data_IF_980438436339
#
_entry.id   IF_980438436339
#
_cell.length_a   1.000
_cell.length_b   1.000
_cell.length_c   1.000
_cell.angle_alpha   90.00
_cell.angle_beta   90.00
_cell.angle_gamma   90.00
#
_symmetry.space_group_name_H-M   'P 1'
#
loop_
_entity.id
_entity.type
_entity.pdbx_description
1 polymer ?
#
# COMPACT_ATOMS: atom_id res chain seq x y z
N UNK A 1 26.73 18.18 1.25
CA UNK A 1 25.73 18.79 1.69
C UNK A 1 24.73 18.90 1.12
N UNK A 2 23.39 17.93 1.57
CA UNK A 2 23.24 17.34 2.94
C UNK A 2 22.40 15.83 2.07
N UNK A 3 22.86 14.75 2.55
CA UNK A 3 23.37 14.56 3.80
C UNK A 3 22.06 14.92 5.01
N UNK A 4 20.82 14.79 4.42
CA UNK A 4 20.07 14.53 5.25
C UNK A 4 20.38 12.36 5.56
N UNK A 5 20.25 12.49 6.42
CA UNK A 5 20.31 10.74 6.98
C UNK A 5 19.37 9.94 6.14
N UNK A 6 20.22 9.19 5.15
CA UNK A 6 19.19 9.31 4.30
C UNK A 6 18.93 8.48 3.35
N UNK A 7 17.87 8.16 2.49
CA UNK A 7 16.81 7.24 2.18
C UNK A 7 18.43 6.19 1.76
N UNK A 8 19.63 6.21 1.65
CA UNK A 8 20.71 5.24 1.15
C UNK A 8 20.77 4.48 2.70
N UNK A 9 20.72 5.04 3.67
CA UNK A 9 20.63 4.12 5.02
C UNK A 9 19.92 3.19 5.90
N UNK A 10 18.61 3.30 5.11
CA UNK A 10 17.11 2.10 5.45
C UNK A 10 17.34 1.37 4.45
N UNK A 11 17.41 1.98 3.27
CA UNK A 11 18.24 0.71 1.92
C UNK A 11 19.18 0.07 2.16
N UNK A 12 20.34 0.77 3.16
CA UNK A 12 21.32 -0.61 3.66
C UNK A 12 21.14 -1.03 4.82
N UNK A 13 20.22 -1.07 5.59
CA UNK A 13 19.83 -1.29 6.42
C UNK A 13 19.08 -3.19 5.85
N UNK A 14 18.07 -2.29 5.13
CA UNK A 14 17.37 -3.69 4.13
C UNK A 14 17.99 -4.53 3.24
N UNK A 15 19.28 -3.79 2.83
CA UNK A 15 20.38 -4.65 2.20
C UNK A 15 21.47 -5.48 2.97
N UNK A 16 21.47 -5.21 4.24
CA UNK A 16 22.13 -5.94 4.51
C UNK A 16 21.55 -6.83 5.96
N UNK A 17 20.28 -6.05 6.31
CA UNK A 17 19.26 -7.86 6.53
C UNK A 17 19.06 -8.79 5.38
N UNK A 18 18.63 -8.43 4.09
CA UNK A 18 18.66 -9.42 2.82
C UNK A 18 20.23 -9.91 2.91
N UNK A 19 21.06 -9.43 2.79
CA UNK A 19 22.71 -10.36 2.91
C UNK A 19 22.88 -11.03 4.37
N UNK A 20 22.19 -10.42 5.76
CA UNK A 20 22.62 -11.62 6.30
C UNK A 20 21.34 -13.00 6.60
N UNK A 21 20.15 -12.87 5.85
CA UNK A 21 19.41 -13.72 5.24
C UNK A 21 19.65 -14.90 3.83
N UNK A 22 20.36 -14.19 2.61
CA UNK A 22 20.54 -14.90 1.45
C UNK A 22 22.39 -14.80 1.08
N UNK A 23 22.85 -14.33 1.95
CA UNK A 23 24.31 -13.64 0.98
C UNK A 23 24.86 -13.02 0.62
N UNK A 24 23.64 -12.59 -0.49
CA UNK A 24 24.25 -11.05 -1.66
C UNK A 24 23.70 -9.73 -1.36
N UNK A 25 24.50 -9.27 -1.87
CA UNK A 25 23.95 -7.54 -2.08
C UNK A 25 22.41 -7.72 -2.76
N UNK A 26 21.29 -6.21 -2.28
CA UNK A 26 20.23 -5.94 -3.18
C UNK A 26 20.47 -4.73 -4.33
N UNK A 27 20.42 -4.83 -5.53
CA UNK A 27 20.83 -4.12 -6.28
C UNK A 27 19.67 -2.55 -5.80
N UNK A 28 20.24 -1.56 -6.87
CA UNK A 28 19.41 -0.01 -5.78
C UNK A 28 18.34 0.72 -6.68
N UNK A 29 17.91 -0.35 -7.88
CA UNK A 29 17.35 0.56 -8.79
C UNK A 29 15.53 0.41 -8.97
N UNK A 30 15.12 -0.40 -7.81
CA UNK A 30 13.66 -0.68 -7.65
C UNK A 30 12.43 0.05 -7.06
N UNK A 31 13.36 1.19 -6.33
CA UNK A 31 12.32 1.91 -5.25
C UNK A 31 12.16 3.50 -5.46
N UNK A 32 12.57 3.96 -6.76
CA UNK A 32 11.76 5.63 -6.61
C UNK A 32 10.47 5.53 -7.36
N UNK A 33 9.64 6.06 -6.25
CA UNK A 33 8.56 6.32 -6.71
C UNK A 33 8.59 7.77 -5.56
N UNK A 34 9.08 8.51 -6.91
CA UNK A 34 8.92 10.04 -6.41
C UNK A 34 10.19 10.92 -5.59
N UNK A 35 11.68 10.48 -5.09
CA UNK A 35 12.62 11.56 -4.27
C UNK A 35 12.40 12.96 -4.99
N UNK A 36 12.22 13.60 -4.05
CA UNK A 36 11.98 15.09 -4.00
C UNK A 36 13.89 15.28 -4.24
N UNK A 37 14.12 15.93 -5.32
CA UNK A 37 15.84 15.90 -5.49
C UNK A 37 16.20 17.59 -4.69
N UNK A 38 17.15 17.44 -4.15
CA UNK A 38 17.40 19.03 -3.75
C UNK A 38 17.81 19.70 -4.97
N UNK A 39 17.67 20.93 -5.48
CA UNK A 39 17.89 21.80 -5.89
C UNK A 39 19.42 22.13 -5.63
N UNK A 40 20.58 22.56 -6.66
CA UNK A 40 21.93 23.28 -5.93
C UNK A 40 21.78 24.72 -5.49
N UNK A 41 20.68 25.06 -5.57
CA UNK A 41 20.42 26.30 -4.63
C UNK A 41 20.46 26.51 -3.72
N UNK A 42 21.20 28.08 -3.16
CA UNK A 42 21.82 28.33 -1.72
C UNK A 42 20.17 28.64 -1.09
N UNK A 43 19.46 28.17 -0.30
CA UNK A 43 18.14 27.99 -0.07
C UNK A 43 18.29 29.07 1.15
N UNK A 44 17.21 29.68 1.91
CA UNK A 44 17.65 30.89 2.83
C UNK A 44 17.06 29.99 3.84
N UNK A 45 17.64 30.71 4.97
CA UNK A 45 17.74 29.75 6.84
C UNK A 45 15.98 29.21 6.84
N UNK A 46 14.81 30.39 6.50
CA UNK A 46 13.10 29.83 7.19
C UNK A 46 12.86 29.33 5.32
N UNK A 47 13.54 28.90 4.38
CA UNK A 47 12.90 28.00 3.53
C UNK A 47 14.09 26.59 3.33
N UNK A 48 14.90 26.34 4.19
CA UNK A 48 15.65 25.33 4.79
C UNK A 48 14.86 24.49 6.31
N UNK A 49 14.35 25.23 7.18
CA UNK A 49 13.66 24.57 7.92
C UNK A 49 11.97 24.33 7.44
N UNK A 50 11.36 24.86 6.70
CA UNK A 50 10.28 24.37 5.96
C UNK A 50 10.38 23.67 5.28
N UNK A 51 11.58 22.98 4.83
CA UNK A 51 11.57 22.03 3.87
C UNK A 51 12.36 20.69 4.49
N UNK A 52 13.07 21.09 5.62
CA UNK A 52 13.45 19.63 6.66
C UNK A 52 11.93 19.13 7.54
N UNK A 53 11.23 20.13 8.07
CA UNK A 53 9.94 19.61 8.43
C UNK A 53 8.67 18.86 7.19
N UNK A 54 9.16 19.48 6.00
CA UNK A 54 8.20 18.85 5.02
C UNK A 54 8.65 17.65 4.53
N UNK A 55 10.11 16.91 4.38
CA UNK A 55 10.89 16.01 4.26
C UNK A 55 10.39 14.90 5.30
N UNK A 56 10.45 15.44 6.48
CA UNK A 56 10.20 14.65 7.66
C UNK A 56 8.54 14.29 7.66
N UNK A 57 7.57 15.36 7.06
CA UNK A 57 6.42 14.78 7.34
C UNK A 57 6.49 13.63 5.80
N UNK A 58 6.92 13.47 5.15
CA UNK A 58 6.64 13.04 3.73
C UNK A 58 7.51 11.80 4.24
N UNK A 59 8.81 11.56 4.96
CA UNK A 59 9.44 10.19 4.64
C UNK A 59 8.29 9.55 5.77
N UNK A 60 8.01 10.14 6.71
CA UNK A 60 6.62 9.63 8.01
C UNK A 60 5.73 9.37 7.43
N UNK A 61 5.37 9.78 6.64
CA UNK A 61 3.72 9.45 5.67
C UNK A 61 3.95 7.95 5.12
N UNK A 62 5.29 7.86 4.06
CA UNK A 62 5.75 7.16 3.54
C UNK A 62 5.98 5.77 3.88
N UNK A 63 7.02 5.88 5.98
CA UNK A 63 7.03 4.64 6.00
C UNK A 63 6.13 4.11 7.35
N UNK A 64 4.93 4.73 7.32
CA UNK A 64 3.44 4.30 8.06
C UNK A 64 2.97 3.45 6.44
N UNK A 65 2.78 3.91 5.59
CA UNK A 65 2.43 3.13 4.61
C UNK A 65 3.06 1.53 4.56
N UNK A 66 4.59 1.73 4.66
CA UNK A 66 5.57 0.97 4.23
C UNK A 66 5.52 -0.12 5.32
N UNK A 67 5.34 0.28 6.81
CA UNK A 67 5.59 -0.51 8.11
C UNK A 67 3.69 -1.20 8.20
N UNK A 68 2.86 -0.77 7.98
CA UNK A 68 1.49 -1.66 7.73
C UNK A 68 1.75 -2.14 6.71
N UNK A 69 2.25 -2.07 5.17
CA UNK A 69 2.51 -3.45 4.88
C UNK A 69 3.30 -4.40 4.72
N UNK A 70 4.59 -4.16 5.43
CA UNK A 70 5.20 -5.54 5.95
C UNK A 70 5.03 -5.49 7.19
N UNK A 71 3.72 -5.39 8.12
CA UNK A 71 3.35 -5.96 8.74
C UNK A 71 2.05 -7.08 7.85
N UNK A 72 1.65 -6.47 7.12
CA UNK A 72 0.47 -7.54 6.30
C UNK A 72 0.94 -8.40 5.77
N UNK A 73 2.26 -8.46 5.16
CA UNK A 73 3.14 -9.57 4.32
C UNK A 73 3.76 -10.49 5.74
N UNK A 74 4.37 -10.14 6.28
CA UNK A 74 4.74 -10.57 7.74
C UNK A 74 3.54 -11.37 8.28
N UNK A 75 2.38 -10.79 8.56
CA UNK A 75 1.22 -11.69 9.69
C UNK A 75 0.81 -12.90 7.95
N UNK A 76 0.66 -12.84 6.72
CA UNK A 76 0.69 -13.54 6.17
C UNK A 76 1.15 -14.52 5.76
N UNK A 77 2.95 -14.31 5.61
CA UNK A 77 3.63 -15.44 5.57
C UNK A 77 3.90 -16.11 6.86
N UNK A 78 3.74 -16.01 8.02
CA UNK A 78 4.45 -16.45 9.08
C UNK A 78 2.97 -17.40 9.28
N UNK A 79 1.74 -17.11 9.07
CA UNK A 79 0.54 -17.84 8.41
C UNK A 79 0.19 -19.05 7.97
N UNK A 80 1.56 -18.86 6.92
CA UNK A 80 1.18 -19.94 5.45
C UNK A 80 1.63 -21.44 6.35
N UNK A 81 1.51 -22.63 5.86
CA UNK A 81 1.96 -23.59 6.33
C UNK A 81 3.23 -23.63 5.12
N UNK A 82 3.93 -24.51 6.13
CA UNK A 82 5.35 -24.81 5.40
C UNK A 82 5.30 -25.74 4.00
N UNK A 83 3.99 -26.43 3.53
CA UNK A 83 3.37 -27.24 2.68
C UNK A 83 2.46 -26.71 1.54
N UNK A 84 2.44 -24.96 1.75
CA UNK A 84 1.91 -24.56 1.17
C UNK A 84 2.97 -23.77 -0.06
N UNK A 85 2.06 -24.11 -1.28
CA UNK A 85 2.87 -23.88 -2.46
C UNK A 85 3.47 -22.50 -2.29
N UNK A 86 2.62 -21.61 -1.87
CA UNK A 86 3.26 -19.89 -1.46
C UNK A 86 4.54 -19.78 -0.75
N UNK A 87 4.50 -20.62 0.38
CA UNK A 87 5.56 -20.93 1.73
C UNK A 87 7.06 -21.95 1.00
N UNK A 88 6.96 -22.51 -0.26
CA UNK A 88 7.84 -23.26 -1.18
C UNK A 88 8.37 -22.75 -2.01
N UNK A 89 7.53 -21.39 -2.26
CA UNK A 89 8.16 -20.84 -3.29
C UNK A 89 9.35 -19.99 -2.49
N UNK A 90 9.58 -19.99 -1.31
CA UNK A 90 10.42 -19.18 -1.03
C UNK A 90 10.26 -17.58 -0.26
N UNK A 91 10.69 -17.29 0.39
CA UNK A 91 10.44 -15.94 1.31
C UNK A 91 10.67 -14.84 0.24
N UNK A 92 12.12 -14.62 -0.46
CA UNK A 92 12.29 -13.40 -1.48
C UNK A 92 10.99 -13.85 -2.91
N UNK A 93 10.43 -14.52 -3.52
CA UNK A 93 9.88 -15.01 -3.92
C UNK A 93 7.97 -14.36 -3.64
N UNK A 94 7.97 -14.72 -2.70
CA UNK A 94 6.79 -13.98 -1.56
C UNK A 94 6.69 -12.45 -1.32
N UNK A 95 7.21 -11.81 -0.85
CA UNK A 95 7.80 -10.63 -0.91
C UNK A 95 7.70 -10.01 -2.16
N UNK A 96 8.70 -10.31 -3.13
CA UNK A 96 8.18 -9.89 -4.87
C UNK A 96 7.51 -9.90 -5.27
N UNK A 97 6.53 -10.77 -4.83
CA UNK A 97 5.01 -10.80 -6.08
C UNK A 97 3.87 -9.66 -5.45
N UNK A 98 3.81 -9.67 -4.09
CA UNK A 98 3.25 -8.57 -3.32
C UNK A 98 3.33 -7.39 -2.68
N UNK A 99 4.77 -6.71 -3.82
CA UNK A 99 5.12 -5.93 -3.44
C UNK A 99 4.50 -4.95 -3.59
N UNK A 100 5.45 -3.43 -3.03
CA UNK A 100 4.48 -2.63 -3.14
C UNK A 100 4.40 -1.64 -3.81
N UNK A 101 4.59 -2.07 -5.33
CA UNK A 101 4.65 -0.99 -6.58
C UNK A 101 3.60 -2.47 -7.17
N UNK A 102 3.18 -3.64 -7.25
CA UNK A 102 2.87 -4.46 -7.99
C UNK A 102 0.97 -4.73 -7.02
N UNK A 103 0.87 -4.09 -5.69
CA UNK A 103 -0.37 -4.31 -5.56
C UNK A 103 -1.60 -3.68 -5.51
N UNK A 104 -2.54 -3.50 -5.37
CA UNK A 104 -3.88 -3.23 -6.25
C UNK A 104 -4.26 -2.39 -4.79
N UNK A 105 -3.80 -1.17 -4.02
CA UNK A 105 -4.07 -0.61 -3.13
C UNK A 105 -5.66 -0.25 -3.01
N UNK A 106 -6.52 -0.01 -3.87
CA UNK A 106 -8.17 -0.17 -3.62
C UNK A 106 -8.72 -1.01 -3.52
N UNK A 107 -7.93 -2.13 -4.49
CA UNK A 107 -8.72 -3.83 -3.99
C UNK A 107 -8.63 -4.16 -3.10
N UNK A 108 -7.18 -3.83 -2.01
CA UNK A 108 -6.91 -4.41 -0.31
C UNK A 108 -7.98 -2.73 0.35
N UNK A 109 -8.04 -2.16 0.14
CA UNK A 109 -8.66 -1.28 0.64
C UNK A 109 -10.11 -1.67 0.54
N UNK A 110 -10.55 -2.12 -0.29
CA UNK A 110 -12.08 -2.62 -0.37
C UNK A 110 -12.31 -3.86 0.13
N UNK A 111 -11.76 -4.42 0.42
CA UNK A 111 -11.79 -6.10 0.85
C UNK A 111 -11.72 -5.87 2.45
N UNK A 112 -10.60 -5.18 2.81
CA UNK A 112 -9.68 -5.05 4.40
C UNK A 112 -9.15 -3.48 4.70
N UNK A 113 -10.25 -2.75 5.21
CA UNK A 113 -9.87 -1.41 5.18
C UNK A 113 -8.92 -1.23 6.36
N UNK A 114 -9.01 -2.24 7.50
CA UNK A 114 -8.20 -2.22 8.95
C UNK A 114 -6.96 -2.82 8.74
N UNK A 115 -6.65 -3.12 7.40
CA UNK A 115 -5.81 -4.10 7.59
C UNK A 115 -5.42 -5.15 8.90
N UNK A 116 -6.70 -5.86 8.89
CA UNK A 116 -6.67 -7.08 10.06
C UNK A 116 -6.47 -8.40 9.84
N UNK A 117 -7.18 -8.34 8.56
CA UNK A 117 -7.27 -10.01 7.84
C UNK A 117 -6.09 -10.73 7.04
N UNK A 118 -5.59 -11.56 7.77
CA UNK A 118 -4.43 -12.08 7.68
C UNK A 118 -3.91 -12.47 6.25
N UNK A 119 -4.99 -12.51 5.14
CA UNK A 119 -4.98 -13.27 3.65
C UNK A 119 -5.70 -12.32 3.08
N UNK A 120 -5.73 -10.93 3.11
CA UNK A 120 -6.24 -9.70 2.32
C UNK A 120 -5.29 -9.37 1.47
N UNK A 121 -4.02 -9.34 1.53
CA UNK A 121 -2.75 -9.11 0.46
C UNK A 121 -3.19 -9.88 -0.22
N UNK A 122 -2.90 -11.42 -0.28
CA UNK A 122 -3.19 -12.57 -1.39
C UNK A 122 -4.83 -12.16 -2.22
N UNK A 123 -5.40 -11.93 -1.13
CA UNK A 123 -7.04 -12.14 -1.74
C UNK A 123 -7.68 -10.70 -2.70
N UNK A 124 -6.63 -9.62 -2.37
CA UNK A 124 -7.18 -8.38 -2.73
C UNK A 124 -7.25 -8.43 -4.63
N UNK A 125 -6.17 -9.15 -4.79
CA UNK A 125 -6.40 -9.13 -6.52
C UNK A 125 -7.38 -9.94 -6.82
N UNK A 126 -8.14 -11.47 -5.96
CA UNK A 126 -9.40 -11.79 -6.51
C UNK A 126 -10.58 -11.05 -6.35
N UNK A 127 -10.21 -10.20 -5.65
CA UNK A 127 -11.78 -9.02 -5.60
C UNK A 127 -11.69 -7.85 -6.37
N UNK A 128 -10.01 -7.47 -6.85
CA UNK A 128 -10.72 -6.21 -7.58
C UNK A 128 -11.06 -6.60 -8.80
N UNK A 129 -11.95 -5.38 -9.32
CA UNK A 129 -12.73 -5.23 -10.01
C UNK A 129 -12.68 -5.64 -11.29
N UNK A 130 -11.14 -6.23 -11.59
CA UNK A 130 -10.70 -6.88 -13.09
C UNK A 130 -10.30 -8.25 -12.75
N UNK A 131 -9.81 -8.35 -11.29
CA UNK A 131 -9.87 -9.69 -11.01
C UNK A 131 -8.39 -9.45 -11.37
N UNK A 132 -7.92 -11.18 -11.16
CA UNK A 132 -6.20 -11.68 -11.31
C UNK A 132 -6.41 -11.08 -12.95
N UNK A 133 -4.92 -10.91 -13.89
CA UNK A 133 -4.51 -11.06 -14.69
C UNK A 133 -4.66 -12.70 -15.01
N UNK A 134 -4.93 -13.13 -15.69
CA UNK A 134 -4.95 -14.82 -16.05
C UNK A 134 -3.35 -15.38 -16.46
N UNK A 135 -2.60 -14.28 -17.09
CA UNK A 135 -1.34 -14.40 -17.59
C UNK A 135 -0.45 -14.24 -16.22
N UNK A 136 -0.89 -13.48 -15.29
CA UNK A 136 0.05 -13.01 -14.07
C UNK A 136 1.12 -14.21 -13.74
N UNK A 137 1.85 -13.91 -13.25
CA UNK A 137 3.07 -14.99 -12.73
C UNK A 137 1.93 -15.40 -10.82
N UNK A 138 1.50 -13.83 -10.25
CA UNK A 138 0.64 -13.94 -9.26
C UNK A 138 -0.66 -15.35 -9.57
N UNK A 139 -1.30 -15.06 -10.56
CA UNK A 139 -2.55 -16.00 -10.47
C UNK A 139 -1.77 -17.57 -10.85
N UNK A 140 -0.74 -17.73 -11.19
CA UNK A 140 -0.93 -18.99 -11.71
C UNK A 140 0.09 -19.94 -10.48
N UNK A 141 -0.22 -18.81 -9.10
CA UNK A 141 0.84 -19.46 -7.98
C UNK A 141 -0.73 -19.39 -7.22
N UNK A 142 -1.40 -18.31 -7.43
CA UNK A 142 -2.93 -18.15 -6.49
C UNK A 142 -3.43 -19.55 -6.72
N UNK A 143 -3.60 -19.79 -7.36
CA UNK A 143 -4.33 -21.22 -8.31
C UNK A 143 -3.57 -22.37 -7.86
N UNK A 144 -2.73 -22.49 -8.07
CA UNK A 144 -1.85 -23.12 -7.04
C UNK A 144 -2.11 -23.61 -5.78
N UNK A 145 -2.09 -22.48 -5.00
CA UNK A 145 -2.44 -22.19 -3.48
C UNK A 145 -3.67 -23.16 -3.45
N UNK A 146 -4.90 -22.63 -4.23
CA UNK A 146 -6.32 -22.89 -4.20
C UNK A 146 -6.38 -24.23 -4.22
N UNK A 147 -5.55 -24.88 -5.31
CA UNK A 147 -5.98 -25.94 -5.52
C UNK A 147 -4.83 -27.20 -4.22
N UNK A 148 -4.03 -26.85 -3.90
CA UNK A 148 -3.20 -27.07 -2.36
C UNK A 148 -4.40 -27.39 -1.64
N UNK A 149 -5.24 -26.32 -1.03
CA UNK A 149 -6.08 -26.11 -0.45
C UNK A 149 -7.20 -27.17 -0.56
N UNK A 150 -7.89 -27.04 -1.93
CA UNK A 150 -8.60 -28.28 -2.40
C UNK A 150 -8.26 -29.93 -2.01
N UNK A 151 -7.45 -30.08 -1.85
CA UNK A 151 -6.51 -31.22 -1.87
C UNK A 151 -6.35 -31.51 -0.48
N UNK A 152 -6.57 -31.36 0.16
CA UNK A 152 -6.74 -31.31 1.68
C UNK A 152 -5.83 -30.70 2.81
N UNK A 153 -5.44 -29.96 2.32
CA UNK A 153 -4.50 -28.97 3.24
C UNK A 153 -4.80 -28.98 4.65
N UNK A 154 -3.92 -28.51 5.50
CA UNK A 154 -4.38 -28.01 6.99
C UNK A 154 -5.79 -28.07 7.51
N UNK A 155 -6.38 -29.08 7.83
CA UNK A 155 -7.75 -28.69 8.32
C UNK A 155 -8.20 -27.48 9.38
N UNK A 156 -7.19 -26.66 9.90
CA UNK A 156 -7.17 -25.49 11.23
C UNK A 156 -6.74 -24.29 9.87
N UNK A 157 -5.89 -24.82 8.71
CA UNK A 157 -5.44 -23.62 7.80
C UNK A 157 -6.51 -23.11 6.76
N UNK A 158 -7.23 -24.58 6.47
CA UNK A 158 -8.51 -24.16 5.47
C UNK A 158 -9.82 -23.55 6.43
N UNK A 159 -9.89 -23.88 7.61
CA UNK A 159 -10.85 -22.95 8.37
C UNK A 159 -10.76 -21.49 8.68
N UNK A 160 -9.23 -20.69 9.05
CA UNK A 160 -8.88 -19.65 8.86
C UNK A 160 -8.85 -19.20 7.22
N UNK A 161 -8.84 -19.46 6.27
CA UNK A 161 -8.50 -19.03 5.15
C UNK A 161 -9.83 -19.25 4.76
N UNK A 162 -10.99 -20.06 4.72
CA UNK A 162 -12.06 -19.96 4.59
C UNK A 162 -12.78 -18.64 5.22
N UNK A 163 -12.63 -18.39 6.66
CA UNK A 163 -12.93 -17.32 7.13
C UNK A 163 -12.62 -15.97 6.52
N UNK A 164 -10.96 -15.83 5.95
CA UNK A 164 -10.87 -14.70 5.42
C UNK A 164 -11.44 -14.28 4.88
N UNK A 165 -11.48 -15.48 3.31
CA UNK A 165 -12.07 -15.49 2.40
C UNK A 165 -13.45 -14.82 2.18
N UNK A 166 -14.39 -15.33 3.34
CA UNK A 166 -15.38 -15.18 3.75
C UNK A 166 -16.24 -13.44 3.95
N UNK A 167 -14.69 -12.62 4.77
CA UNK A 167 -14.37 -11.47 5.15
C UNK A 167 -14.84 -10.67 3.86
N UNK A 168 -13.51 -11.21 3.59
CA UNK A 168 -12.86 -10.41 2.22
C UNK A 168 -14.17 -10.23 1.01
N UNK A 169 -14.47 -11.04 1.08
CA UNK A 169 -16.53 -11.29 -0.05
C UNK A 169 -17.00 -10.52 0.49
N UNK A 170 -17.64 -10.45 1.32
CA UNK A 170 -18.51 -9.03 2.33
C UNK A 170 -17.99 -8.16 2.19
N UNK A 171 -16.65 -7.91 2.19
CA UNK A 171 -16.37 -6.43 2.75
C UNK A 171 -16.58 -5.44 0.99
N UNK A 172 -15.86 -6.80 -0.22
CA UNK A 172 -16.20 -6.36 -1.69
C UNK A 172 -17.59 -6.01 -1.96
N UNK A 173 -18.50 -6.22 -1.33
CA UNK A 173 -20.02 -6.14 -1.80
C UNK A 173 -20.18 -5.12 -1.55
N UNK A 174 -19.74 -4.40 -0.86
CA UNK A 174 -20.31 -2.78 -0.56
C UNK A 174 -19.27 -2.38 0.49
N UNK A 175 -17.77 -1.69 -0.43
CA UNK A 175 -16.92 -0.85 0.09
C UNK A 175 -16.94 0.23 0.19
N UNK A 176 -16.50 0.83 0.84
CA UNK A 176 -15.99 2.29 1.52
C UNK A 176 -16.04 2.97 0.61
N UNK A 177 -16.92 3.67 -0.39
CA UNK A 177 -16.27 4.29 -1.77
C UNK A 177 -16.01 5.59 -1.18
N UNK A 178 -15.83 6.28 -0.48
CA UNK A 178 -15.57 7.42 0.08
C UNK A 178 -13.67 7.35 0.07
N UNK A 179 -13.88 5.95 0.86
CA UNK A 179 -12.07 5.33 1.01
C UNK A 179 -11.65 5.31 -0.51
N UNK A 180 -12.13 4.47 -0.95
CA UNK A 180 -11.81 4.04 -2.48
C UNK A 180 -11.23 5.39 -3.63
N UNK A 181 -11.88 6.22 -3.16
CA UNK A 181 -11.67 7.60 -4.06
C UNK A 181 -10.63 8.22 -3.29
N UNK A 182 -10.87 8.28 -2.63
CA UNK A 182 -9.50 9.11 -1.31
C UNK A 182 -8.40 8.72 -2.65
N UNK A 183 -8.07 7.26 -2.46
CA UNK A 183 -6.87 6.14 -3.05
C UNK A 183 -6.52 6.52 -4.60
N UNK A 184 -7.81 6.54 -5.18
CA UNK A 184 -7.88 6.95 -6.66
C UNK A 184 -7.50 8.44 -6.65
N UNK A 185 -8.14 8.96 -6.07
CA UNK A 185 -7.47 10.70 -6.80
C UNK A 185 -6.32 10.99 -6.27
N UNK A 186 -5.86 10.21 -4.74
CA UNK A 186 -4.40 10.47 -4.43
C UNK A 186 -3.35 10.08 -5.73
N UNK A 187 -3.47 8.94 -6.00
CA UNK A 187 -2.98 7.88 -7.47
C UNK A 187 -2.91 9.21 -8.81
N UNK A 188 -4.18 9.93 -9.13
CA UNK A 188 -4.27 10.45 -10.34
C UNK A 188 -3.24 12.30 -9.82
N UNK A 189 -3.80 12.33 -8.81
CA UNK A 189 -2.76 13.93 -7.96
C UNK A 189 -1.04 13.59 -8.04
N UNK A 190 -0.82 12.40 -7.58
CA UNK A 190 0.59 12.09 -7.44
C UNK A 190 0.97 11.83 -9.02
N UNK A 191 0.58 11.13 -9.46
CA UNK A 191 0.81 10.90 -11.31
C UNK A 191 1.80 11.79 -12.13
N UNK A 192 0.33 13.01 -11.41
CA UNK A 192 0.57 15.08 -12.15
C UNK A 192 1.44 15.67 -11.38
N UNK A 193 2.12 15.32 -10.55
CA UNK A 193 2.88 16.18 -9.77
C UNK A 193 4.48 16.06 -10.98
N UNK A 194 4.87 17.08 -11.55
CA UNK A 194 6.03 17.11 -12.41
C UNK A 194 6.87 17.77 -11.95
N UNK A 195 7.26 18.45 -10.75
CA UNK A 195 8.15 18.81 -10.17
C UNK A 195 7.93 18.90 -8.57
N UNK A 196 9.07 18.53 -7.85
CA UNK A 196 9.00 17.97 -6.23
C UNK A 196 8.18 19.21 -5.31
N UNK A 197 7.50 20.40 -5.91
CA UNK A 197 7.16 21.18 -4.90
C UNK A 197 6.38 20.70 -4.37
N UNK A 198 6.33 21.32 -3.17
CA UNK A 198 5.52 20.97 -1.92
C UNK A 198 4.19 21.22 -2.11
N UNK A 199 3.61 22.01 -3.25
CA UNK A 199 2.48 22.36 -3.05
C UNK A 199 1.63 21.70 -3.92
N UNK A 200 2.36 20.48 -5.16
CA UNK A 200 1.77 19.86 -5.97
C UNK A 200 1.44 18.06 -5.24
N UNK A 201 2.28 18.35 -3.68
CA UNK A 201 1.94 16.56 -3.19
C UNK A 201 0.53 16.46 -2.74
N UNK A 202 -0.24 15.70 -3.11
CA UNK A 202 -1.78 15.09 -2.42
C UNK A 202 -1.75 15.56 -0.89
N UNK A 203 -2.44 16.13 -0.60
CA UNK A 203 -2.45 16.62 0.80
C UNK A 203 -4.84 16.05 1.32
N UNK A 204 -4.54 15.61 2.56
CA UNK A 204 -6.48 15.47 2.88
C UNK A 204 -7.29 16.75 2.22
N UNK A 205 -6.48 18.23 2.70
CA UNK A 205 -7.65 18.73 1.85
C UNK A 205 -7.56 18.92 0.33
N UNK A 206 -6.41 19.18 -0.57
CA UNK A 206 -7.05 18.80 -2.12
C UNK A 206 -7.51 17.94 -2.51
N UNK A 207 -7.27 16.49 -1.63
CA UNK A 207 -7.61 15.70 -2.15
C UNK A 207 -9.79 16.00 -1.67
N UNK A 208 -9.81 16.17 -0.82
CA UNK A 208 -11.50 16.36 -0.36
C UNK A 208 -11.76 17.13 -1.02
N UNK A 209 -10.68 18.38 -1.60
CA UNK A 209 -11.49 19.40 -2.60
C UNK A 209 -12.33 18.99 -3.88
N UNK A 210 -10.86 18.23 -4.71
CA UNK A 210 -10.90 17.59 -5.89
C UNK A 210 -12.19 16.28 -5.89
N UNK A 211 -12.36 15.74 -4.94
CA UNK A 211 -13.95 14.83 -4.57
C UNK A 211 -14.92 15.57 -4.45
N UNK A 212 -15.10 16.38 -3.70
CA UNK A 212 -16.32 17.72 -3.67
C UNK A 212 -16.42 18.67 -4.70
N UNK A 213 -15.48 18.81 -5.73
CA UNK A 213 -15.70 19.43 -7.21
C UNK A 213 -16.09 18.65 -8.11
N UNK A 214 -15.45 17.39 -8.02
CA UNK A 214 -15.85 16.40 -9.48
C UNK A 214 -17.17 15.81 -9.20
N UNK A 215 -18.34 16.48 -8.40
CA UNK A 215 -19.41 16.48 -8.35
C UNK A 215 -20.43 15.28 -9.47
N UNK A 216 -20.17 13.83 -9.49
CA UNK A 216 -20.67 12.52 -9.88
C UNK A 216 -22.11 12.32 -9.70
N UNK A 217 -23.19 12.99 -10.48
CA UNK A 217 -24.99 13.17 -10.77
C UNK A 217 -24.77 11.35 -10.79
N UNK A 218 -24.84 11.05 -9.15
CA UNK A 218 -25.72 9.44 -8.97
C UNK A 218 -25.40 8.33 -8.05
N UNK A 219 -24.29 9.62 -6.90
CA UNK A 219 -23.95 8.67 -5.85
C UNK A 219 -24.43 8.40 -4.55
N UNK A 220 -24.24 7.40 -4.18
CA UNK A 220 -24.98 6.57 -2.59
C UNK A 220 -25.05 7.57 -1.62
N UNK A 221 -23.61 8.43 -1.51
CA UNK A 221 -23.32 8.85 -0.24
C UNK A 221 -22.59 10.34 -1.40
N UNK A 222 -22.96 11.16 -0.91
CA UNK A 222 -23.09 13.01 -1.06
C UNK A 222 -21.76 13.30 -0.20
N UNK A 223 -20.11 13.66 -0.77
CA UNK A 223 -19.06 13.85 -0.22
C UNK A 223 -19.15 15.41 0.41
N UNK A 224 -20.41 16.22 0.15
CA UNK A 224 -20.22 17.53 0.72
C UNK A 224 -21.41 17.44 1.74
N UNK A 225 -21.76 16.43 2.05
CA UNK A 225 -22.84 16.37 2.95
C UNK A 225 -22.08 15.59 4.25
N UNK A 226 -21.01 14.99 4.55
CA UNK A 226 -20.03 14.47 4.79
C UNK A 226 -19.39 15.68 5.76
N UNK A 227 -19.51 15.25 7.31
CA UNK A 227 -18.66 16.09 8.31
C UNK A 227 -17.42 15.85 8.34
N UNK A 228 -16.40 16.96 8.93
CA UNK A 228 -15.22 17.44 9.13
C UNK A 228 -14.42 15.95 9.69
N UNK A 229 -15.27 15.81 10.92
CA UNK A 229 -14.99 14.31 11.59
C UNK A 229 -14.90 13.41 10.57
N UNK A 230 -15.68 12.81 9.95
CA UNK A 230 -15.78 11.82 9.05
C UNK A 230 -14.74 11.81 8.20
N UNK A 231 -14.78 12.72 7.42
CA UNK A 231 -13.43 13.36 6.54
C UNK A 231 -12.20 12.69 6.79
N UNK A 232 -12.07 13.35 8.13
CA UNK A 232 -11.04 12.63 9.08
C UNK A 232 -10.51 11.63 9.59
N UNK A 233 -11.69 10.94 9.84
CA UNK A 233 -11.63 9.23 9.67
C UNK A 233 -11.23 8.68 8.13
N UNK A 234 -11.81 9.00 7.25
CA UNK A 234 -12.16 8.42 6.19
C UNK A 234 -10.23 8.99 5.63
N UNK A 235 -9.81 9.55 5.98
CA UNK A 235 -8.58 10.17 5.71
C UNK A 235 -7.56 9.49 6.65
N UNK A 236 -7.51 9.35 7.52
CA UNK A 236 -6.99 8.20 8.68
C UNK A 236 -6.47 6.88 7.83
N UNK A 237 -8.33 6.26 7.75
CA UNK A 237 -8.25 4.93 6.87
C UNK A 237 -7.31 5.00 5.64
N UNK A 238 -7.42 6.29 5.24
CA UNK A 238 -6.47 6.04 3.83
C UNK A 238 -5.25 6.07 3.56
N UNK A 239 -4.28 6.54 5.18
CA UNK A 239 -3.20 6.55 5.32
C UNK A 239 -2.68 5.21 5.44
N UNK A 240 -3.31 4.31 5.54
CA UNK A 240 -3.07 3.18 5.55
C UNK A 240 -2.32 2.46 4.29
N UNK A 241 -2.93 2.66 3.37
CA UNK A 241 -2.60 2.19 2.02
C UNK A 241 -2.02 3.61 0.85
N UNK A 242 -2.24 4.91 1.03
CA UNK A 242 -1.73 5.88 0.67
C UNK A 242 -0.73 7.16 1.64
N UNK A 243 0.57 7.60 0.89
CA UNK A 243 0.93 8.66 2.17
C UNK A 243 0.59 9.86 1.85
N UNK A 244 -0.11 9.99 3.09
CA UNK A 244 -0.82 10.99 3.68
C UNK A 244 -0.06 12.48 4.27
N UNK A 245 -0.08 13.37 3.89
CA UNK A 245 0.88 14.56 5.17
C UNK A 245 -0.33 15.36 5.44
N UNK A 246 0.04 15.25 6.74
CA UNK A 246 -0.99 16.59 7.95
C UNK A 246 -0.02 17.42 8.43
#
# INVERSE_FOLDING_TARGET
MIEKTSWDQERKAMQELHRELTGSDLNTCNYRMYEPESSPGTLSSERSEKFSDYKAKWEKAHHHVESNEDRMLSNCWNNLPESSPLRIAGTYKFYMRWTRQTRNRRALAAIDSNSEIIHSIILADHFDEVGFDPKSERFAIYKDHIKWIMSGAEPQYIEKWSRDYIKCKNNARDPDQILLEIISVYEVLSANCINDEQSEIPNPTNIKNYICDQNPNGRLEDPQLLTDAAWEEKMEKASIFIPLMY
#
